data_IF_936539806640
#
_entry.id   IF_936539806640
#
_cell.length_a   1.000
_cell.length_b   1.000
_cell.length_c   1.000
_cell.angle_alpha   90.00
_cell.angle_beta   90.00
_cell.angle_gamma   90.00
#
_symmetry.space_group_name_H-M   'P 1'
#
loop_
_entity.id
_entity.type
_entity.pdbx_description
1 polymer ?
#
# COMPACT_ATOMS: atom_id res chain seq x y z
N UNK A 1 -17.64 -7.52 -3.04
CA UNK A 1 -18.01 -6.41 -2.77
C UNK A 1 -15.98 -5.97 -2.38
N UNK A 2 -15.43 -5.51 -3.09
CA UNK A 2 -13.91 -4.33 -3.00
C UNK A 2 -14.07 -3.59 -2.12
N UNK A 3 -13.28 -3.61 -1.15
CA UNK A 3 -13.01 -2.94 -0.01
C UNK A 3 -12.03 -2.04 0.38
N UNK A 4 -11.33 -1.33 -0.57
CA UNK A 4 -10.22 -0.06 -0.29
C UNK A 4 -10.83 1.26 0.20
N UNK A 5 -9.85 2.01 0.67
CA UNK A 5 -10.53 3.28 1.49
C UNK A 5 -9.09 4.47 1.65
N UNK A 6 -8.90 5.43 1.61
CA UNK A 6 -7.72 5.97 2.21
C UNK A 6 -7.65 6.16 3.41
N UNK A 7 -6.09 6.17 3.98
CA UNK A 7 -5.73 5.96 5.23
C UNK A 7 -6.02 7.44 5.64
N UNK A 8 -7.27 6.78 7.17
CA UNK A 8 -7.68 8.21 8.00
C UNK A 8 -8.23 7.27 9.40
N UNK A 9 -8.18 8.26 10.58
CA UNK A 9 -8.46 7.37 12.08
C UNK A 9 -9.67 7.09 11.83
N UNK A 10 -10.33 7.32 10.84
CA UNK A 10 -12.14 7.10 10.93
C UNK A 10 -12.11 5.74 10.34
N UNK A 11 -11.09 4.90 9.50
CA UNK A 11 -11.02 3.83 8.85
C UNK A 11 -11.46 2.80 8.87
N UNK A 12 -11.03 2.67 10.21
CA UNK A 12 -11.70 1.32 11.12
C UNK A 12 -13.67 1.31 11.12
N UNK A 13 -13.80 2.24 11.53
CA UNK A 13 -15.31 2.35 11.60
C UNK A 13 -16.00 2.37 10.16
N UNK A 14 -15.46 3.11 9.64
CA UNK A 14 -15.85 2.79 7.80
C UNK A 14 -16.27 1.51 7.52
N UNK A 15 -15.10 0.48 7.99
CA UNK A 15 -14.86 -0.76 7.39
C UNK A 15 -15.77 -1.65 8.00
N UNK A 16 -16.00 -1.68 9.41
CA UNK A 16 -17.26 -2.09 10.10
C UNK A 16 -18.02 -1.98 9.66
N UNK A 17 -18.49 -0.48 9.13
CA UNK A 17 -20.09 -0.61 8.42
C UNK A 17 -20.05 -1.29 7.62
N UNK A 18 -19.07 -1.52 6.41
CA UNK A 18 -19.19 -2.73 5.11
C UNK A 18 -19.08 -3.78 6.01
N UNK A 19 -18.20 -4.11 6.15
CA UNK A 19 -18.38 -5.35 6.56
C UNK A 19 -19.65 -6.17 7.18
N UNK A 20 -20.47 -4.95 8.18
CA UNK A 20 -21.85 -5.86 8.81
C UNK A 20 -22.60 -5.81 7.24
N UNK A 21 -22.72 -4.57 6.54
CA UNK A 21 -23.74 -4.65 5.35
C UNK A 21 -22.96 -6.22 4.48
N UNK A 22 -22.00 -6.44 4.09
CA UNK A 22 -21.76 -7.57 3.28
C UNK A 22 -21.97 -8.93 4.20
N UNK A 23 -22.12 -8.79 5.60
CA UNK A 23 -22.31 -9.89 6.35
C UNK A 23 -23.66 -10.13 5.98
N UNK A 24 -24.51 -9.13 5.78
CA UNK A 24 -26.13 -9.32 6.09
C UNK A 24 -26.77 -9.51 4.65
N UNK A 25 -25.76 -9.44 3.42
CA UNK A 25 -26.01 -9.58 2.23
C UNK A 25 -25.40 -11.21 1.67
N UNK A 26 -24.59 -11.69 2.77
CA UNK A 26 -23.67 -13.10 2.62
C UNK A 26 -23.05 -13.40 1.24
N UNK A 27 -22.30 -11.97 1.17
CA UNK A 27 -21.49 -11.58 -0.21
C UNK A 27 -20.05 -11.29 0.38
N UNK A 28 -19.23 -11.94 -0.79
CA UNK A 28 -17.90 -12.01 -0.70
C UNK A 28 -17.19 -10.76 -0.81
N UNK A 29 -16.05 -11.04 0.08
CA UNK A 29 -15.18 -9.30 0.15
C UNK A 29 -13.82 -9.62 0.18
N UNK A 30 -13.38 -8.94 -1.11
CA UNK A 30 -11.64 -8.72 -1.16
C UNK A 30 -11.82 -7.33 -0.26
N UNK A 31 -10.44 -7.80 0.75
CA UNK A 31 -10.31 -6.07 1.19
C UNK A 31 -8.54 -5.52 0.91
N UNK A 32 -8.28 -4.51 0.77
CA UNK A 32 -6.55 -4.06 0.68
C UNK A 32 -6.39 -3.48 1.98
N UNK A 33 -5.77 -4.09 2.63
CA UNK A 33 -4.79 -4.15 3.59
C UNK A 33 -3.28 -3.43 3.35
N UNK A 34 -2.66 -3.87 4.02
CA UNK A 34 -0.77 -3.79 3.56
C UNK A 34 0.05 -4.50 4.23
N UNK A 35 1.02 -4.83 3.94
CA UNK A 35 2.16 -5.79 4.40
C UNK A 35 2.53 -5.83 6.09
N UNK A 36 2.36 -4.40 6.71
CA UNK A 36 2.42 -4.16 7.78
C UNK A 36 1.19 -4.06 9.05
N UNK A 37 0.23 -5.27 8.32
CA UNK A 37 -0.87 -5.34 8.62
C UNK A 37 -1.00 -6.50 9.82
N UNK A 38 -0.48 -5.92 11.11
CA UNK A 38 -0.58 -6.69 12.54
C UNK A 38 -0.99 -6.01 13.62
N UNK A 39 -1.65 -6.93 14.94
CA UNK A 39 -1.83 -5.95 15.99
C UNK A 39 -0.54 -5.16 16.44
N UNK A 40 0.88 -5.42 17.02
CA UNK A 40 1.38 -4.85 17.21
C UNK A 40 2.30 -3.92 16.48
N UNK A 41 1.92 -3.51 15.08
CA UNK A 41 2.08 -2.68 13.73
C UNK A 41 2.71 -1.24 14.44
N UNK A 42 3.99 -0.90 13.84
CA UNK A 42 4.47 0.54 14.51
C UNK A 42 3.68 1.70 13.94
N UNK A 43 3.19 1.54 12.60
CA UNK A 43 2.28 2.22 12.23
C UNK A 43 0.85 2.10 12.18
N UNK A 44 0.18 3.33 12.12
CA UNK A 44 -1.10 2.78 12.89
C UNK A 44 -2.22 2.56 11.64
N UNK A 45 -2.28 2.62 10.68
CA UNK A 45 -2.61 2.07 9.39
C UNK A 45 -2.93 0.67 9.76
N UNK A 46 -1.38 0.13 9.60
CA UNK A 46 -1.00 -1.30 10.13
C UNK A 46 -1.71 -1.92 11.14
N UNK A 47 -2.18 -1.52 12.31
CA UNK A 47 -2.62 -1.74 13.24
C UNK A 47 -4.61 -1.65 12.89
N UNK A 48 -5.32 -0.66 12.35
CA UNK A 48 -6.47 -0.56 11.76
C UNK A 48 -6.70 -1.03 11.17
N UNK A 49 -5.63 -1.89 9.89
CA UNK A 49 -6.58 -2.98 8.63
C UNK A 49 -6.63 -4.37 9.89
N UNK A 50 -5.48 -4.33 10.88
CA UNK A 50 -5.67 -5.57 11.70
C UNK A 50 -6.55 -5.88 12.26
N UNK A 51 -6.97 -4.50 12.98
CA UNK A 51 -8.12 -4.49 14.03
C UNK A 51 -9.74 -4.69 12.67
N UNK A 52 -9.67 -4.12 11.66
CA UNK A 52 -10.57 -4.35 10.49
C UNK A 52 -10.45 -5.94 10.09
N UNK A 53 -9.74 -6.77 9.81
CA UNK A 53 -9.36 -8.04 9.49
C UNK A 53 -9.99 -8.80 10.73
N UNK A 54 -9.69 -8.76 11.97
CA UNK A 54 -9.94 -9.76 13.04
C UNK A 54 -11.44 -9.57 13.12
N UNK A 55 -12.33 -8.22 12.53
CA UNK A 55 -13.35 -7.80 12.74
C UNK A 55 -14.06 -9.03 11.43
N UNK A 56 -14.03 -8.36 10.61
CA UNK A 56 -14.36 -9.81 9.03
C UNK A 56 -14.61 -10.81 9.48
N UNK A 57 -13.10 -11.31 10.52
CA UNK A 57 -13.18 -12.34 10.39
C UNK A 57 -13.68 -13.46 11.59
N UNK A 58 -14.30 -12.70 12.56
CA UNK A 58 -15.48 -13.22 13.65
C UNK A 58 -16.55 -12.70 13.29
N UNK A 59 -16.88 -12.08 11.86
CA UNK A 59 -18.50 -11.98 11.24
C UNK A 59 -18.32 -13.05 10.54
N UNK A 60 -17.41 -14.38 9.90
CA UNK A 60 -17.46 -15.15 9.31
C UNK A 60 -17.95 -15.29 7.96
N UNK A 61 -17.10 -14.12 7.27
CA UNK A 61 -17.65 -13.30 6.19
C UNK A 61 -16.82 -13.99 5.08
N UNK A 62 -17.39 -14.46 4.00
CA UNK A 62 -16.33 -15.34 2.92
C UNK A 62 -15.61 -14.38 2.80
N UNK A 63 -14.19 -13.99 2.84
CA UNK A 63 -13.56 -12.89 2.39
C UNK A 63 -12.11 -13.29 1.79
N UNK A 64 -11.15 -12.12 1.10
CA UNK A 64 -9.57 -12.56 0.78
C UNK A 64 -8.99 -11.43 1.31
N UNK A 65 -7.76 -11.51 1.80
CA UNK A 65 -7.07 -9.92 1.97
C UNK A 65 -5.88 -10.00 1.47
N UNK A 66 -5.73 -8.62 0.80
CA UNK A 66 -4.76 -7.78 -0.16
C UNK A 66 -3.70 -7.26 0.64
N UNK A 67 -2.91 -7.74 1.12
CA UNK A 67 -1.49 -7.12 1.55
C UNK A 67 -0.45 -6.80 0.59
N UNK A 68 -0.41 -5.62 -0.02
CA UNK A 68 0.62 -5.07 -0.89
C UNK A 68 1.31 -4.30 -0.16
N UNK A 69 3.13 -4.26 -0.45
CA UNK A 69 3.80 -3.98 -0.03
C UNK A 69 3.99 -2.33 -0.35
N UNK A 70 5.10 -1.76 -0.71
CA UNK A 70 5.17 -0.80 -1.68
C UNK A 70 4.60 -0.27 -2.43
N UNK A 71 3.56 1.00 -3.19
CA UNK A 71 3.27 1.53 -4.12
C UNK A 71 4.14 1.97 -5.45
N UNK A 72 4.19 1.65 -6.08
CA UNK A 72 4.82 2.16 -7.38
C UNK A 72 4.92 3.58 -7.37
N UNK A 73 3.34 3.64 -7.48
CA UNK A 73 2.90 4.96 -7.65
C UNK A 73 3.31 5.74 -6.51
N UNK A 74 3.41 5.76 -5.46
CA UNK A 74 4.40 6.79 -4.23
C UNK A 74 5.43 7.43 -5.13
N UNK A 75 6.19 6.61 -5.71
CA UNK A 75 6.24 7.69 -6.67
C UNK A 75 6.41 8.97 -7.88
N UNK A 76 5.15 8.91 -7.81
CA UNK A 76 4.41 10.09 -8.53
C UNK A 76 4.22 11.28 -7.79
N UNK A 77 4.72 11.13 -6.28
CA UNK A 77 4.54 12.52 -5.33
C UNK A 77 6.07 13.07 -5.76
N UNK A 78 6.91 12.82 -6.04
CA UNK A 78 8.30 13.25 -6.54
C UNK A 78 8.42 13.84 -7.84
N UNK A 79 7.33 13.25 -8.80
CA UNK A 79 7.48 13.68 -10.51
C UNK A 79 7.84 14.59 -10.29
N UNK A 80 7.61 16.00 -9.70
CA UNK A 80 7.63 17.45 -10.08
C UNK A 80 9.12 17.91 -9.82
N UNK A 81 10.03 17.30 -8.35
CA UNK A 81 10.78 16.88 -8.00
C UNK A 81 12.14 16.42 -9.02
N UNK A 82 11.63 15.43 -9.25
CA UNK A 82 12.25 14.61 -10.00
C UNK A 82 12.58 15.45 -11.57
N UNK A 83 11.47 15.72 -12.33
CA UNK A 83 11.44 16.77 -13.18
C UNK A 83 12.04 18.04 -13.43
N UNK A 84 11.74 18.76 -12.41
CA UNK A 84 12.53 19.74 -12.18
C UNK A 84 14.24 20.17 -11.81
N UNK A 85 14.83 19.37 -10.96
CA UNK A 85 15.21 19.18 -10.21
C UNK A 85 16.59 17.90 -10.64
N UNK A 86 15.93 16.66 -10.96
CA UNK A 86 17.01 15.41 -11.45
C UNK A 86 17.17 14.49 -10.26
N UNK A 87 16.36 14.85 -9.12
CA UNK A 87 16.38 14.12 -7.69
C UNK A 87 15.49 13.39 -6.98
N UNK A 88 15.78 12.04 -6.92
CA UNK A 88 15.16 11.20 -6.10
C UNK A 88 15.38 11.41 -4.66
N UNK A 89 14.23 11.66 -3.42
CA UNK A 89 14.48 11.83 -2.07
C UNK A 89 13.58 10.59 -1.14
N UNK A 90 14.82 9.90 -0.68
CA UNK A 90 13.89 9.38 0.40
C UNK A 90 14.69 8.97 2.08
N UNK A 91 14.22 9.06 3.04
CA UNK A 91 14.82 8.55 4.21
C UNK A 91 15.21 7.20 3.93
N UNK A 92 15.03 5.80 3.75
CA UNK A 92 15.36 4.76 2.98
C UNK A 92 16.76 4.73 2.31
N UNK A 93 18.09 4.85 2.86
CA UNK A 93 19.15 5.06 2.15
C UNK A 93 19.87 3.42 1.66
N UNK A 94 19.33 2.74 2.35
CA UNK A 94 20.46 1.75 2.18
C UNK A 94 19.27 0.24 1.74
N UNK A 95 18.10 0.29 2.30
CA UNK A 95 17.30 -1.06 2.07
C UNK A 95 16.56 -1.38 0.61
N UNK A 96 16.59 -1.98 -0.16
CA UNK A 96 15.72 -2.57 -1.07
C UNK A 96 14.67 -2.42 -1.00
N UNK A 97 13.27 -2.15 -1.80
CA UNK A 97 11.94 -2.38 -1.64
C UNK A 97 11.84 -2.97 -3.17
N UNK A 98 10.86 -3.58 -2.68
CA UNK A 98 10.13 -4.73 -3.54
C UNK A 98 8.67 -3.89 -3.67
N UNK A 99 8.25 -2.73 -4.74
CA UNK A 99 7.43 -1.64 -4.62
C UNK A 99 6.32 -2.82 -5.82
N UNK A 100 5.15 -2.93 -5.65
CA UNK A 100 3.86 -3.34 -6.45
C UNK A 100 3.21 -2.03 -7.18
N UNK A 101 2.91 -2.27 -8.40
CA UNK A 101 2.14 -1.45 -9.33
C UNK A 101 0.61 -1.81 -8.83
N UNK A 102 -0.05 -0.47 -9.05
CA UNK A 102 -1.61 -0.69 -8.19
C UNK A 102 -2.53 -1.08 -9.42
N UNK A 103 -2.01 -1.06 -11.00
CA UNK A 103 -2.51 -2.08 -11.43
C UNK A 103 -2.64 -3.39 -11.51
N UNK A 104 -1.61 -4.04 -11.25
CA UNK A 104 -1.01 -5.72 -11.02
C UNK A 104 -1.72 -5.59 -9.34
N UNK A 105 -1.99 -4.83 -8.84
CA UNK A 105 -3.22 -4.96 -7.32
C UNK A 105 -4.52 -5.50 -8.16
N UNK A 106 -4.88 -4.02 -8.76
CA UNK A 106 -6.35 -4.68 -9.12
C UNK A 106 -6.62 -5.37 -10.59
N UNK A 107 -5.86 -6.34 -10.90
CA UNK A 107 -5.77 -7.65 -11.59
C UNK A 107 -6.09 -8.56 -10.29
N UNK A 108 -5.32 -8.64 -9.49
CA UNK A 108 -5.07 -9.50 -8.35
C UNK A 108 -6.71 -9.73 -7.82
N UNK A 109 -7.15 -8.31 -7.72
CA UNK A 109 -8.11 -8.17 -7.00
C UNK A 109 -10.01 -8.68 -7.95
N UNK A 110 -8.98 -8.48 -8.89
CA UNK A 110 -10.63 -8.78 -10.30
C UNK A 110 -10.80 -10.36 -10.57
N UNK A 111 -9.38 -10.87 -10.43
CA UNK A 111 -9.25 -12.60 -10.90
C UNK A 111 -9.87 -13.13 -9.35
N UNK A 112 -9.77 -12.50 -7.83
CA UNK A 112 -10.68 -12.86 -6.60
C UNK A 112 -11.94 -12.59 -6.98
N UNK A 113 -12.46 -11.47 -7.33
CA UNK A 113 -13.66 -11.34 -7.15
C UNK A 113 -14.62 -11.87 -8.13
N UNK A 114 -14.11 -12.74 -9.21
CA UNK A 114 -14.64 -13.27 -9.88
C UNK A 114 -14.43 -15.25 -9.78
N UNK A 115 -13.51 -15.31 -9.00
CA UNK A 115 -12.77 -16.82 -8.51
C UNK A 115 -12.91 -16.72 -7.52
N UNK A 116 -13.63 -16.65 -6.19
CA UNK A 116 -13.50 -16.57 -5.05
C UNK A 116 -12.99 -17.63 -4.26
N UNK A 117 -13.08 -18.95 -4.89
CA UNK A 117 -13.41 -20.32 -4.15
C UNK A 117 -12.04 -20.62 -3.65
N UNK A 118 -10.96 -20.51 -4.20
CA UNK A 118 -9.57 -21.20 -3.42
C UNK A 118 -9.00 -20.22 -2.88
N UNK A 119 -9.44 -18.87 -2.50
CA UNK A 119 -8.40 -17.93 -1.88
C UNK A 119 -9.67 -17.20 -0.75
N UNK A 120 -10.94 -17.93 -0.29
CA UNK A 120 -11.58 -17.79 1.02
C UNK A 120 -10.76 -17.71 2.55
N UNK A 121 -10.21 -16.86 2.83
CA UNK A 121 -9.52 -17.03 4.12
C UNK A 121 -8.90 -16.50 4.28
N UNK A 122 -7.96 -16.40 2.95
CA UNK A 122 -6.33 -16.15 2.83
C UNK A 122 -5.77 -14.85 3.20
N UNK A 123 -4.83 -14.73 3.51
CA UNK A 123 -4.18 -13.17 3.17
C UNK A 123 -3.10 -13.36 2.23
N UNK A 124 -3.29 -12.83 1.26
CA UNK A 124 -2.04 -12.48 0.38
C UNK A 124 -1.12 -11.46 0.02
N UNK A 125 0.01 -11.71 0.43
CA UNK A 125 1.28 -10.70 0.09
C UNK A 125 1.08 -10.72 -1.22
N UNK A 126 1.30 -9.19 -1.68
CA UNK A 126 1.76 -9.03 -3.05
C UNK A 126 2.99 -7.82 -2.78
N UNK A 127 3.51 -8.39 -4.24
CA UNK A 127 5.03 -7.64 -4.33
C UNK A 127 5.61 -7.85 -5.26
N UNK A 128 7.00 -7.47 -5.83
CA UNK A 128 7.40 -7.95 -7.20
C UNK A 128 8.93 -8.80 -6.97
N UNK A 129 8.62 -9.53 -7.84
CA UNK A 129 10.06 -10.69 -7.69
C UNK A 129 11.68 -9.75 -7.56
N UNK A 130 11.53 -8.14 -8.00
CA UNK A 130 12.66 -7.39 -8.18
C UNK A 130 12.74 -6.05 -7.17
N UNK A 131 13.53 -6.40 -6.22
CA UNK A 131 13.73 -5.17 -5.57
C UNK A 131 14.79 -4.23 -5.60
N UNK A 132 14.91 -2.83 -5.57
CA UNK A 132 15.72 -2.20 -5.72
C UNK A 132 15.84 -1.01 -4.78
N UNK A 133 17.50 -0.71 -4.56
CA UNK A 133 17.58 0.58 -4.00
C UNK A 133 17.14 2.23 -4.41
N UNK A 134 16.73 2.87 -3.88
CA UNK A 134 16.42 4.10 -4.21
C UNK A 134 17.58 4.85 -5.19
N UNK A 135 18.79 4.58 -5.01
CA UNK A 135 19.72 4.32 -5.79
C UNK A 135 19.74 4.29 -7.23
N UNK A 136 19.34 2.53 -7.27
CA UNK A 136 19.18 1.70 -8.43
C UNK A 136 17.85 2.00 -9.33
N UNK A 137 16.69 2.84 -8.58
CA UNK A 137 15.99 3.20 -8.83
C UNK A 137 16.29 4.53 -9.93
N UNK A 138 16.96 5.62 -8.90
CA UNK A 138 17.37 6.59 -9.85
C UNK A 138 18.16 6.40 -10.99
N UNK A 139 19.42 5.34 -11.25
CA UNK A 139 19.85 4.78 -11.88
C UNK A 139 19.16 4.50 -13.34
N UNK A 140 17.41 3.63 -13.22
CA UNK A 140 16.63 3.11 -13.91
C UNK A 140 16.26 4.47 -14.57
N UNK A 141 15.31 5.50 -13.47
CA UNK A 141 15.11 7.00 -14.14
C UNK A 141 15.77 7.72 -14.77
N UNK A 142 17.14 7.41 -14.87
CA UNK A 142 18.26 8.29 -15.27
C UNK A 142 18.19 7.57 -17.06
N UNK A 143 18.40 5.91 -16.82
CA UNK A 143 18.22 5.13 -18.42
C UNK A 143 16.65 5.89 -19.39
N UNK A 144 15.73 5.64 -18.35
CA UNK A 144 14.65 5.72 -19.36
C UNK A 144 14.39 7.36 -19.39
N UNK A 145 14.52 8.16 -18.78
CA UNK A 145 14.44 9.67 -18.90
C UNK A 145 15.49 10.29 -20.22
N UNK A 146 16.36 9.81 -20.25
CA UNK A 146 17.64 10.39 -21.13
C UNK A 146 18.47 11.58 -19.84
N UNK A 147 18.35 11.90 -19.09
CA UNK A 147 19.25 12.65 -18.23
C UNK A 147 19.85 12.46 -16.92
N UNK A 148 20.27 12.78 -16.14
CA UNK A 148 20.95 12.10 -14.84
C UNK A 148 19.71 12.66 -13.50
N UNK A 149 19.50 11.58 -13.46
CA UNK A 149 18.64 11.50 -11.71
C UNK A 149 19.13 11.05 -10.64
N UNK A 150 19.88 11.66 -9.68
CA UNK A 150 20.33 11.36 -8.20
C UNK A 150 19.49 11.01 -7.13
N UNK A 151 20.05 10.18 -6.55
CA UNK A 151 19.37 10.12 -5.38
C UNK A 151 19.87 10.84 -4.00
N UNK A 152 19.08 11.35 -3.38
CA UNK A 152 19.50 11.95 -2.12
C UNK A 152 18.69 11.58 -1.33
N UNK A 153 19.44 11.03 -0.29
CA UNK A 153 19.18 10.55 1.87
C UNK A 153 18.25 12.06 1.78
N UNK A 154 17.01 11.54 2.94
CA UNK A 154 16.52 12.53 3.68
C UNK A 154 16.31 12.29 5.14
N UNK A 155 17.10 12.90 5.94
CA UNK A 155 16.78 13.10 7.30
C UNK A 155 15.69 13.04 7.99
N UNK A 156 15.26 12.47 9.36
CA UNK A 156 13.90 12.26 9.50
C UNK A 156 12.92 13.74 9.71
N UNK A 157 13.70 14.83 10.15
CA UNK A 157 13.48 16.23 10.66
C UNK A 157 12.68 16.45 9.09
N UNK A 158 13.05 16.51 8.11
CA UNK A 158 13.10 17.15 6.55
C UNK A 158 11.72 15.94 6.25
N UNK A 159 11.53 15.03 5.94
CA UNK A 159 10.74 13.98 5.92
C UNK A 159 9.85 14.72 7.01
N UNK A 160 9.09 14.55 7.90
CA UNK A 160 8.53 15.43 8.91
C UNK A 160 8.04 16.31 8.22
N UNK A 161 8.39 17.22 7.86
CA UNK A 161 8.22 18.44 7.48
C UNK A 161 7.32 18.27 6.21
N UNK A 162 8.02 17.91 5.22
CA UNK A 162 7.54 17.59 4.02
C UNK A 162 6.13 16.43 4.40
N UNK A 163 5.65 15.96 5.01
CA UNK A 163 4.68 15.39 5.21
C UNK A 163 3.40 16.31 6.17
N UNK A 164 3.82 16.81 6.73
CA UNK A 164 3.10 17.95 7.10
C UNK A 164 2.31 18.97 6.39
N UNK A 165 3.69 19.67 5.39
CA UNK A 165 3.49 20.68 3.93
C UNK A 165 2.37 20.14 3.21
N UNK A 166 2.27 18.84 3.06
CA UNK A 166 1.39 18.24 2.07
C UNK A 166 0.07 17.83 2.83
N UNK A 167 -0.20 17.84 3.88
CA UNK A 167 -1.61 18.15 5.06
C UNK A 167 -1.40 16.31 5.27
N UNK A 168 -0.81 15.50 5.42
CA UNK A 168 -0.60 14.25 5.72
C UNK A 168 -0.34 14.71 7.66
N UNK A 169 -1.21 13.78 8.57
CA UNK A 169 -0.90 13.64 9.23
C UNK A 169 0.06 13.33 10.40
#
# INVERSE_FOLDING_TARGET
VFLCTPVNPGQVKQHKLVADSVAESNAYLVKVSGLATFPGSFVDSGRWHAETEAYIRSKEIASAFLHPFFFMQNMDLQIADIRSNGILRSPVTKAAIAMVDIIDIAAVATNLMLSPNDVIGKTLPLTTNQALTYEEMAEEMTTVFGRSVSFQGQVDEEVTMTLRNSGMP
#
